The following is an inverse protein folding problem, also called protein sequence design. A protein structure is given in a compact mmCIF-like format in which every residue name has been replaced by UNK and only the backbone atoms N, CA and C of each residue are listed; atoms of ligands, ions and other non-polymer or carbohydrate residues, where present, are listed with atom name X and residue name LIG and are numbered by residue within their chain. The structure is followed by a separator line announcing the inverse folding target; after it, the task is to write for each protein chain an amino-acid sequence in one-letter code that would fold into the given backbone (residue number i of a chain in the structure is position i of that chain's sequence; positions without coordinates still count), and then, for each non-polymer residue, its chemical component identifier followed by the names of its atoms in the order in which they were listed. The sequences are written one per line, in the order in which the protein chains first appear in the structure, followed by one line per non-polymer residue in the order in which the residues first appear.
data_IF_139124134975
#
_entry.id   IF_139124134975
#
_cell.length_a   1.000
_cell.length_b   1.000
_cell.length_c   1.000
_cell.angle_alpha   90.00
_cell.angle_beta   90.00
_cell.angle_gamma   90.00
#
_symmetry.space_group_name_H-M   'P 1'
#
loop_
_entity.id
_entity.type
_entity.pdbx_description
1 polymer ?
#
# COMPACT_ATOMS: atom_id res chain seq x y z
N UNK A 1 -13.54 3.75 1.22
CA UNK A 1 -13.35 3.41 -0.24
C UNK A 1 -11.80 3.16 -0.44
N UNK A 2 -10.78 2.48 -0.30
CA UNK A 2 -9.88 2.29 -1.37
C UNK A 2 -9.53 3.22 -2.04
N UNK A 3 -8.42 3.55 -2.46
CA UNK A 3 -8.28 4.38 -3.62
C UNK A 3 -6.49 4.07 -4.42
N UNK A 4 -7.15 4.00 -5.73
CA UNK A 4 -6.10 3.43 -6.52
C UNK A 4 -4.87 4.59 -6.28
N UNK A 5 -3.88 4.20 -6.28
CA UNK A 5 -2.54 4.84 -5.84
C UNK A 5 -1.29 4.29 -6.89
N UNK A 6 -0.26 5.20 -7.17
CA UNK A 6 0.54 4.62 -7.75
C UNK A 6 2.16 4.95 -6.90
N UNK A 7 2.81 3.62 -7.26
CA UNK A 7 3.93 3.46 -6.29
C UNK A 7 5.26 3.04 -7.13
N UNK A 8 6.27 3.49 -6.77
CA UNK A 8 7.65 2.61 -6.81
C UNK A 8 8.33 2.44 -5.69
N UNK A 9 8.63 0.95 -5.95
CA UNK A 9 9.40 -0.39 -5.52
C UNK A 9 10.40 -0.71 -5.70
N UNK A 10 11.09 -0.63 -4.50
CA UNK A 10 12.76 -1.14 -4.90
C UNK A 10 12.82 -2.71 -5.31
N UNK A 11 13.66 -3.76 -4.96
CA UNK A 11 13.93 -4.70 -5.80
C UNK A 11 12.99 -5.53 -4.86
N UNK A 12 13.35 -5.59 -3.35
CA UNK A 12 12.72 -6.21 -2.44
C UNK A 12 10.87 -5.98 -2.41
N UNK A 13 10.09 -5.16 -3.30
CA UNK A 13 8.80 -5.63 -3.50
C UNK A 13 8.24 -4.10 -2.28
N UNK A 14 9.29 -3.27 -1.47
CA UNK A 14 8.60 -2.48 -0.46
C UNK A 14 8.70 -1.32 -1.29
N UNK A 15 7.42 -0.55 -1.08
CA UNK A 15 7.37 0.66 -1.64
C UNK A 15 7.99 1.89 -1.26
N UNK A 16 8.73 2.35 -2.59
CA UNK A 16 10.04 3.90 -1.76
C UNK A 16 9.71 5.37 -2.05
N UNK A 17 8.15 5.07 -3.25
CA UNK A 17 7.97 6.43 -3.48
C UNK A 17 6.21 6.37 -3.68
N UNK A 18 5.81 7.19 -3.41
CA UNK A 18 3.68 7.32 -4.08
C UNK A 18 3.77 8.62 -4.87
N UNK A 19 3.17 8.23 -5.72
CA UNK A 19 2.27 9.47 -6.55
C UNK A 19 1.39 10.11 -5.60
N UNK A 20 1.46 11.05 -5.33
CA UNK A 20 0.21 12.21 -4.80
C UNK A 20 -0.04 13.54 -5.55
N UNK A 21 -1.14 13.64 -5.75
CA UNK A 21 -1.38 15.14 -6.24
C UNK A 21 -0.97 15.50 -7.86
N UNK A 22 0.43 15.97 -7.71
CA UNK A 22 1.40 16.76 -8.95
C UNK A 22 2.13 16.14 -9.08
N UNK A 23 2.88 14.94 -8.17
CA UNK A 23 4.27 15.06 -7.86
C UNK A 23 4.93 13.37 -7.13
N UNK A 24 5.77 13.03 -6.83
CA UNK A 24 5.94 11.94 -6.02
C UNK A 24 6.60 12.22 -4.62
N UNK A 25 6.16 11.33 -3.66
CA UNK A 25 6.93 11.91 -2.72
C UNK A 25 7.51 10.44 -1.59
N UNK A 26 8.98 10.78 -1.34
CA UNK A 26 9.66 9.38 -0.98
C UNK A 26 9.06 9.26 0.19
N UNK A 27 9.08 8.06 0.54
CA UNK A 27 9.05 7.24 1.69
C UNK A 27 10.20 7.00 2.30
N UNK A 28 10.40 7.70 3.88
CA UNK A 28 11.54 7.76 4.25
C UNK A 28 11.64 6.46 5.20
N UNK A 29 10.77 6.18 5.84
CA UNK A 29 10.74 4.83 6.97
C UNK A 29 9.63 3.71 6.52
N UNK A 30 9.73 2.53 6.84
CA UNK A 30 8.55 1.95 6.94
C UNK A 30 8.16 1.49 8.47
N UNK A 31 6.81 1.79 8.44
CA UNK A 31 6.45 1.76 10.25
C UNK A 31 6.08 0.32 10.58
N UNK A 32 5.36 -0.27 9.59
CA UNK A 32 4.95 -1.27 9.52
C UNK A 32 4.42 -2.18 8.53
N UNK A 33 4.37 -3.36 8.86
CA UNK A 33 4.04 -4.00 7.65
C UNK A 33 2.99 -5.55 8.08
N UNK A 34 2.15 -6.03 7.48
CA UNK A 34 1.45 -7.11 7.87
C UNK A 34 0.20 -7.64 6.52
N UNK A 35 0.13 -9.03 6.35
CA UNK A 35 -0.86 -9.48 5.45
C UNK A 35 -2.31 -9.99 5.88
N UNK A 36 -3.18 -9.61 5.39
CA UNK A 36 -4.65 -10.06 5.54
C UNK A 36 -5.13 -11.05 4.39
N UNK A 37 -5.31 -12.38 5.01
CA UNK A 37 -5.93 -13.57 3.85
C UNK A 37 -7.15 -13.54 4.49
N UNK A 38 -8.34 -13.62 3.55
CA UNK A 38 -9.88 -14.32 4.33
C UNK A 38 -9.95 -15.30 2.61
N UNK A 39 -10.12 -16.26 2.80
CA UNK A 39 -10.47 -16.83 1.34
C UNK A 39 -11.15 -18.58 1.68
N UNK A 40 -11.42 -18.82 2.89
CA UNK A 40 -11.19 -20.27 2.78
C UNK A 40 -12.91 -20.60 2.54
N UNK A 41 -13.57 -19.75 2.22
CA UNK A 41 -15.30 -19.73 2.51
C UNK A 41 -16.01 -19.06 1.34
N UNK A 42 -14.91 -18.09 0.54
CA UNK A 42 -15.58 -17.24 -0.18
C UNK A 42 -15.34 -17.81 -1.77
N UNK A 43 -15.84 -17.34 -2.34
CA UNK A 43 -15.56 -17.42 -4.04
C UNK A 43 -14.45 -16.58 -4.97
N UNK A 44 -14.19 -15.14 -3.95
CA UNK A 44 -13.09 -14.21 -3.72
C UNK A 44 -12.49 -13.99 -2.82
N UNK A 45 -11.68 -14.66 -2.92
CA UNK A 45 -10.23 -14.72 -2.13
C UNK A 45 -9.62 -13.76 -2.02
N UNK A 46 -9.47 -12.70 -0.95
CA UNK A 46 -8.75 -11.78 -0.51
C UNK A 46 -7.32 -12.01 0.33
N UNK A 47 -6.65 -11.56 -0.61
CA UNK A 47 -4.68 -11.32 0.08
C UNK A 47 -4.58 -9.94 -0.50
N UNK A 48 -4.33 -9.63 0.89
CA UNK A 48 -3.71 -7.99 0.88
C UNK A 48 -2.08 -8.23 1.47
N UNK A 49 -1.22 -7.06 0.87
CA UNK A 49 -0.33 -6.33 1.74
C UNK A 49 -0.06 -5.39 2.35
N UNK A 50 -0.25 -5.31 3.42
CA UNK A 50 -0.22 -3.65 3.94
C UNK A 50 0.65 -3.15 4.27
N UNK A 51 1.61 -1.93 4.08
CA UNK A 51 2.62 -1.08 4.58
C UNK A 51 2.00 0.10 4.91
N UNK A 52 2.74 0.30 6.11
CA UNK A 52 2.09 1.48 7.04
C UNK A 52 3.62 2.66 6.48
N UNK A 53 3.46 3.86 6.26
CA UNK A 53 4.54 4.00 5.48
C UNK A 53 4.83 5.83 6.10
N UNK A 54 6.22 6.55 6.67
CA UNK A 54 6.03 7.71 6.81
C UNK A 54 6.69 8.83 5.40
N UNK A 55 6.31 9.57 4.86
CA UNK A 55 6.58 10.19 3.79
C UNK A 55 7.07 11.16 4.12
N UNK A 56 8.47 11.52 3.13
CA UNK A 56 8.83 13.05 3.08
C UNK A 56 8.29 13.91 3.93
N UNK A 57 6.81 14.44 3.52
CA UNK A 57 6.18 15.65 4.28
C UNK A 57 6.20 15.30 5.56
N UNK A 58 6.39 14.38 6.20
CA UNK A 58 5.89 14.03 7.72
C UNK A 58 4.47 13.24 8.00
N UNK A 59 4.05 13.12 6.84
CA UNK A 59 2.53 11.92 6.97
C UNK A 59 2.56 10.94 6.89
N UNK A 60 2.04 10.20 8.24
CA UNK A 60 2.02 8.52 7.56
C UNK A 60 0.23 8.05 7.04
N UNK A 61 0.84 7.07 5.70
CA UNK A 61 0.10 6.50 5.36
C UNK A 61 -0.05 5.18 5.06
N UNK A 62 -1.64 4.71 4.94
CA UNK A 62 -1.17 2.88 4.86
C UNK A 62 -1.55 2.74 3.38
N UNK A 63 -1.05 2.14 2.71
CA UNK A 63 -1.23 1.65 1.38
C UNK A 63 -1.59 0.45 1.27
N UNK A 64 -1.80 -0.95 0.75
CA UNK A 64 -1.68 -2.03 0.45
C UNK A 64 -1.75 -2.50 -0.86
N UNK A 65 -1.02 -3.67 -1.22
CA UNK A 65 -1.39 -4.13 -2.41
C UNK A 65 -2.27 -5.59 -2.56
N UNK A 66 -3.01 -5.55 -3.55
CA UNK A 66 -4.11 -6.47 -3.76
C UNK A 66 -3.00 -7.83 -4.39
N UNK A 67 -2.92 -8.80 -3.40
CA UNK A 67 -1.91 -9.38 -4.34
C UNK A 67 -2.35 -10.57 -5.06
N UNK A 68 -3.49 -10.89 -5.67
CA UNK A 68 -4.32 -10.99 -6.82
C UNK A 68 -4.14 -10.23 -7.97
N UNK A 69 -4.36 -9.14 -7.80
CA UNK A 69 -4.38 -8.19 -9.09
C UNK A 69 -3.02 -7.83 -9.54
N UNK A 70 -2.07 -7.77 -8.11
CA UNK A 70 -0.71 -6.79 -8.08
C UNK A 70 -0.94 -4.94 -8.06
N UNK A 71 -2.23 -4.87 -7.87
CA UNK A 71 -2.60 -3.16 -8.11
C UNK A 71 -2.55 -2.87 -6.43
N UNK A 72 -2.16 -1.51 -6.59
CA UNK A 72 -1.58 -0.52 -4.93
C UNK A 72 -2.91 0.12 -4.64
N UNK A 73 -3.35 0.58 -3.31
CA UNK A 73 -4.45 0.87 -2.93
C UNK A 73 -4.02 1.72 -1.96
N UNK A 74 -4.15 3.24 -1.70
CA UNK A 74 -4.19 3.69 -0.34
C UNK A 74 -5.34 3.57 0.57
N UNK A 75 -5.49 3.00 2.16
CA UNK A 75 -6.32 3.20 2.81
C UNK A 75 -6.54 4.11 3.56
N UNK A 76 -7.69 4.60 3.20
CA UNK A 76 -8.28 5.71 3.87
C UNK A 76 -8.97 5.00 5.21
N UNK A 77 -9.45 6.13 6.13
CA UNK A 77 -10.06 5.99 6.95
C UNK A 77 -10.88 6.82 7.40
N UNK A 78 -12.52 6.93 7.61
CA UNK A 78 -12.91 7.83 8.15
C UNK A 78 -14.13 7.65 7.08
#
# INVERSE_FOLDING_TARGET
MPRSVAVRLESTGVPVALRRNSGWLDVVELLDRYRTEDRWWTERPVSRAYYELLLEDGRTITVFQDELEGSWYEQKYG
#
